data_IF_218474979952
#
_entry.id   IF_218474979952
#
_cell.length_a   1.000
_cell.length_b   1.000
_cell.length_c   1.000
_cell.angle_alpha   90.00
_cell.angle_beta   90.00
_cell.angle_gamma   90.00
#
_symmetry.space_group_name_H-M   'P 1'
#
loop_
_entity.id
_entity.type
_entity.pdbx_description
1 polymer ?
#
# COMPACT_ATOMS: atom_id res chain seq x y z
N UNK A 1 35.75 -37.76 -16.40
CA UNK A 1 34.45 -37.44 -16.20
C UNK A 1 34.26 -36.58 -14.60
N UNK A 2 34.42 -35.25 -14.49
CA UNK A 2 33.73 -34.88 -12.89
C UNK A 2 32.77 -35.68 -12.13
N UNK A 3 33.30 -36.09 -11.27
CA UNK A 3 32.24 -36.81 -10.23
C UNK A 3 31.81 -35.21 -9.52
N UNK A 4 30.49 -34.79 -9.72
CA UNK A 4 29.53 -33.91 -8.44
C UNK A 4 29.20 -34.64 -7.77
N UNK A 5 29.33 -34.30 -6.39
CA UNK A 5 29.30 -35.11 -5.11
C UNK A 5 27.91 -34.79 -4.74
N UNK A 6 27.16 -35.76 -4.36
CA UNK A 6 25.95 -36.09 -4.60
C UNK A 6 25.18 -35.01 -3.50
N UNK A 7 26.15 -34.67 -2.42
CA UNK A 7 25.54 -33.56 -1.37
C UNK A 7 25.60 -32.05 -1.47
N UNK A 8 26.37 -31.80 -2.90
CA UNK A 8 26.10 -30.34 -3.36
C UNK A 8 25.28 -30.36 -4.01
N UNK A 9 24.57 -31.20 -5.31
CA UNK A 9 23.24 -31.68 -6.13
C UNK A 9 22.22 -31.23 -4.71
N UNK A 10 22.00 -31.95 -4.00
CA UNK A 10 21.36 -32.51 -2.68
C UNK A 10 21.04 -30.87 -2.28
N UNK A 11 21.95 -29.71 -1.68
CA UNK A 11 21.56 -28.89 -1.24
C UNK A 11 21.03 -27.65 -2.42
N UNK A 12 21.66 -27.97 -3.64
CA UNK A 12 20.94 -27.10 -4.51
C UNK A 12 19.53 -27.34 -5.29
N UNK A 13 19.49 -28.24 -4.95
CA UNK A 13 17.89 -29.09 -5.42
C UNK A 13 16.98 -28.69 -4.38
N UNK A 14 17.65 -29.11 -3.23
CA UNK A 14 16.39 -28.56 -1.85
C UNK A 14 16.41 -26.89 -1.85
N UNK A 15 17.20 -26.10 -2.06
CA UNK A 15 17.25 -24.90 -2.44
C UNK A 15 16.47 -24.41 -3.81
N UNK A 16 16.66 -24.76 -4.71
CA UNK A 16 15.46 -24.36 -5.91
C UNK A 16 14.09 -25.37 -5.59
N UNK A 17 14.26 -26.18 -4.87
CA UNK A 17 12.61 -26.12 -4.45
C UNK A 17 12.20 -25.87 -3.66
N UNK A 18 12.95 -25.50 -2.73
CA UNK A 18 12.54 -24.14 -1.38
C UNK A 18 11.90 -22.67 -1.92
N UNK A 19 12.28 -22.41 -3.35
CA UNK A 19 12.61 -21.26 -4.36
C UNK A 19 11.18 -21.60 -5.19
N UNK A 20 10.98 -22.48 -5.50
CA UNK A 20 9.67 -23.05 -6.54
C UNK A 20 8.68 -23.14 -5.43
N UNK A 21 8.76 -23.02 -4.56
CA UNK A 21 7.06 -22.94 -3.62
C UNK A 21 7.21 -21.54 -3.26
N UNK A 22 7.56 -20.38 -3.59
CA UNK A 22 7.34 -19.56 -3.64
C UNK A 22 6.74 -18.76 -5.38
N UNK A 23 5.38 -19.78 -5.70
CA UNK A 23 5.11 -19.79 -7.13
C UNK A 23 3.35 -19.89 -6.69
N UNK A 24 2.75 -19.26 -5.84
CA UNK A 24 1.42 -18.73 -5.76
C UNK A 24 1.36 -17.72 -4.78
N UNK A 25 1.59 -16.38 -5.64
CA UNK A 25 0.89 -15.23 -5.28
C UNK A 25 -0.25 -15.52 -4.18
N UNK A 26 -0.23 -15.57 -3.14
CA UNK A 26 -0.83 -15.42 -2.09
C UNK A 26 -1.05 -13.70 -2.23
N UNK A 27 -1.91 -13.33 -3.26
CA UNK A 27 -1.99 -11.74 -2.97
C UNK A 27 -2.33 -11.48 -1.54
N UNK A 28 -1.26 -10.81 -1.37
CA UNK A 28 -1.55 -10.31 -0.30
C UNK A 28 -2.84 -8.90 -0.03
N UNK A 29 -3.79 -9.65 0.18
CA UNK A 29 -4.81 -9.07 1.06
C UNK A 29 -4.91 -7.90 1.00
N UNK A 30 -4.43 -6.81 0.36
CA UNK A 30 -4.54 -5.21 1.00
C UNK A 30 -5.92 -5.63 2.17
N UNK A 31 -5.96 -5.37 3.05
CA UNK A 31 -6.82 -5.84 4.36
C UNK A 31 -7.85 -4.71 3.70
N UNK A 32 -8.75 -5.25 2.89
CA UNK A 32 -10.12 -3.67 2.59
C UNK A 32 -10.62 -3.26 3.87
N UNK A 33 -10.14 -2.20 4.23
CA UNK A 33 -10.30 -1.35 5.52
C UNK A 33 -11.98 -1.03 5.33
N UNK A 34 -12.79 -1.70 5.89
CA UNK A 34 -14.13 -0.91 5.72
C UNK A 34 -14.55 -0.12 6.66
N UNK A 35 -14.34 1.30 6.58
CA UNK A 35 -14.74 2.44 7.05
C UNK A 35 -16.23 2.70 7.59
N UNK A 36 -17.03 2.94 8.82
CA UNK A 36 -18.00 3.50 8.23
C UNK A 36 -18.10 5.07 8.38
N UNK A 37 -18.76 5.94 8.28
CA UNK A 37 -18.62 7.35 8.66
C UNK A 37 -20.09 7.88 8.21
N UNK A 38 -20.62 8.67 9.29
CA UNK A 38 -22.31 8.69 9.14
C UNK A 38 -22.10 10.69 9.71
N UNK A 39 -22.46 10.94 8.67
CA UNK A 39 -22.41 12.46 8.51
C UNK A 39 -23.62 13.18 8.61
N UNK A 40 -23.74 14.27 9.29
CA UNK A 40 -25.07 15.43 9.47
C UNK A 40 -23.90 16.56 9.34
N UNK A 41 -24.21 17.61 8.29
CA UNK A 41 -24.33 19.10 8.26
C UNK A 41 -24.54 19.87 9.74
N UNK A 42 -25.36 19.49 10.88
CA UNK A 42 -25.42 20.41 11.91
C UNK A 42 -23.57 19.79 12.91
N UNK A 43 -23.02 18.62 13.00
CA UNK A 43 -22.52 18.14 13.44
C UNK A 43 -21.19 17.44 13.04
N UNK A 44 -21.20 17.52 12.11
CA UNK A 44 -20.13 16.59 11.53
C UNK A 44 -19.73 15.07 11.78
N UNK A 45 -18.62 14.45 10.95
CA UNK A 45 -18.38 13.02 11.06
C UNK A 45 -18.56 12.34 12.11
N UNK A 46 -18.80 11.53 12.01
CA UNK A 46 -19.03 9.52 13.25
C UNK A 46 -18.53 8.76 12.60
N UNK A 47 -18.37 8.27 13.57
CA UNK A 47 -17.65 6.33 13.05
C UNK A 47 -19.12 5.85 13.23
N UNK A 48 -19.98 6.26 14.50
CA UNK A 48 -21.34 5.84 14.32
C UNK A 48 -22.53 7.20 14.32
N UNK A 49 -23.64 6.63 14.88
CA UNK A 49 -24.83 7.85 13.95
C UNK A 49 -24.82 8.26 15.50
N UNK A 50 -24.36 8.52 16.29
CA UNK A 50 -24.33 9.36 18.04
C UNK A 50 -22.81 9.81 18.17
N UNK A 51 -21.77 9.69 17.35
CA UNK A 51 -20.57 10.12 17.72
C UNK A 51 -20.02 11.28 16.82
N UNK A 52 -20.95 11.90 16.41
CA UNK A 52 -20.64 12.89 14.75
C UNK A 52 -20.22 13.93 15.92
N UNK A 53 -18.69 14.76 15.32
CA UNK A 53 -17.81 16.22 15.68
C UNK A 53 -17.78 16.27 14.95
N UNK A 54 -17.21 17.61 15.17
CA UNK A 54 -16.64 18.78 13.98
C UNK A 54 -15.40 19.24 14.63
N UNK A 55 -13.89 18.93 14.41
CA UNK A 55 -13.87 18.37 13.44
C UNK A 55 -13.84 16.65 13.36
N UNK A 56 -14.59 16.07 12.67
CA UNK A 56 -14.58 14.35 12.86
C UNK A 56 -13.28 13.62 12.89
N UNK A 57 -13.62 12.07 13.11
CA UNK A 57 -12.76 11.11 13.92
C UNK A 57 -11.58 11.18 12.63
N UNK A 58 -10.39 10.66 13.76
CA UNK A 58 -9.36 10.58 12.81
C UNK A 58 -9.16 9.45 11.83
N UNK A 59 -8.78 9.85 10.61
CA UNK A 59 -8.63 8.36 9.85
C UNK A 59 -7.07 8.02 9.70
N UNK A 60 -6.61 7.11 9.61
CA UNK A 60 -5.25 6.85 9.75
C UNK A 60 -4.83 5.46 8.25
N UNK A 61 -3.84 5.79 7.19
CA UNK A 61 -4.23 5.48 5.72
C UNK A 61 -3.17 4.76 5.33
N UNK A 62 -2.83 3.96 4.80
CA UNK A 62 -1.18 4.21 4.37
C UNK A 62 -1.07 4.38 3.08
N UNK A 63 -0.25 4.89 2.07
CA UNK A 63 -0.11 5.13 0.54
C UNK A 63 -0.40 3.67 -0.33
N UNK A 64 -1.29 3.68 -1.05
CA UNK A 64 -1.35 2.83 -1.95
C UNK A 64 -2.52 1.84 -1.42
N UNK A 65 -2.89 1.97 -0.19
CA UNK A 65 -4.21 1.36 0.54
C UNK A 65 -5.50 1.11 0.02
N UNK A 66 -6.08 0.50 -0.44
CA UNK A 66 -7.65 0.17 -1.16
C UNK A 66 -8.46 0.50 0.18
N UNK A 67 -9.07 1.70 0.41
CA UNK A 67 -9.87 1.87 1.13
C UNK A 67 -11.21 1.93 0.25
N UNK A 68 -12.32 1.03 1.76
CA UNK A 68 -13.53 1.25 1.67
C UNK A 68 -14.81 2.22 2.84
N UNK A 69 -15.03 3.11 2.30
CA UNK A 69 -15.93 3.88 3.34
C UNK A 69 -17.21 3.18 2.75
N UNK A 70 -18.09 3.24 4.00
CA UNK A 70 -19.42 3.41 4.20
C UNK A 70 -19.95 4.48 4.22
N UNK A 71 -20.55 5.47 3.70
CA UNK A 71 -20.94 7.01 3.95
C UNK A 71 -22.29 6.65 4.11
N UNK A 72 -22.69 7.23 5.34
CA UNK A 72 -23.97 7.49 5.36
C UNK A 72 -24.35 9.20 5.54
N UNK A 73 -25.46 9.63 4.93
CA UNK A 73 -26.08 10.87 5.56
C UNK A 73 -27.23 10.53 6.33
N UNK A 74 -27.35 11.15 7.37
CA UNK A 74 -27.92 11.41 8.91
C UNK A 74 -29.57 12.27 8.89
N UNK A 75 -29.16 13.66 7.63
CA UNK A 75 -29.79 14.58 7.73
C UNK A 75 -30.41 14.39 6.32
N UNK A 76 -30.12 13.47 5.47
CA UNK A 76 -31.11 13.11 4.05
C UNK A 76 -30.50 14.32 2.99
N UNK A 77 -29.12 15.14 3.13
CA UNK A 77 -28.86 16.38 2.66
C UNK A 77 -27.70 15.67 1.42
N UNK A 78 -27.92 16.18 0.63
CA UNK A 78 -26.35 16.18 -0.51
C UNK A 78 -25.34 16.45 0.27
N UNK A 79 -24.15 15.19 0.18
CA UNK A 79 -22.57 15.45 0.72
C UNK A 79 -21.97 14.52 -0.34
N UNK A 80 -20.69 15.07 -0.05
CA UNK A 80 -19.65 14.05 -0.63
C UNK A 80 -18.56 13.98 0.32
N UNK A 81 -17.58 13.60 0.14
CA UNK A 81 -16.34 12.80 0.65
C UNK A 81 -15.23 12.80 -0.27
N UNK A 82 -14.26 13.67 0.22
CA UNK A 82 -12.37 13.60 -0.97
C UNK A 82 -11.64 14.26 0.53
N UNK A 83 -9.90 13.71 0.16
CA UNK A 83 -9.22 14.27 0.32
C UNK A 83 -8.74 15.56 0.42
N UNK A 84 -8.90 16.43 0.86
CA UNK A 84 -8.41 18.07 0.38
C UNK A 84 -7.01 18.21 1.07
N UNK A 85 -5.99 18.02 0.16
CA UNK A 85 -4.59 18.28 0.13
C UNK A 85 -3.98 19.41 0.36
N UNK A 86 -4.34 20.49 0.17
CA UNK A 86 -4.56 22.04 0.12
C UNK A 86 -4.93 22.55 0.76
N UNK A 87 -6.11 22.10 1.73
CA UNK A 87 -6.69 23.04 2.31
C UNK A 87 -7.86 23.62 1.94
N UNK A 88 -8.33 23.71 0.36
CA UNK A 88 -8.82 25.29 0.17
C UNK A 88 -10.36 24.78 -0.39
N UNK A 89 -11.23 23.90 0.32
CA UNK A 89 -12.37 23.37 0.32
C UNK A 89 -12.68 23.10 -1.00
N UNK A 90 -12.25 22.73 -2.65
CA UNK A 90 -12.44 22.43 -3.48
C UNK A 90 -12.01 21.13 -3.94
N UNK A 91 -12.93 20.02 -4.81
CA UNK A 91 -11.85 19.02 -5.40
C UNK A 91 -11.18 19.11 -6.03
N UNK A 92 -9.72 19.26 -6.29
CA UNK A 92 -8.49 19.82 -7.51
C UNK A 92 -8.60 18.40 -8.09
N UNK A 93 -7.94 18.29 -9.06
CA UNK A 93 -7.50 17.92 -10.45
C UNK A 93 -6.92 16.28 -9.72
N UNK A 94 -5.90 17.10 -8.74
CA UNK A 94 -5.05 15.80 -7.94
C UNK A 94 -6.04 15.19 -6.73
N UNK A 95 -6.94 15.49 -6.63
CA UNK A 95 -7.87 14.93 -5.35
C UNK A 95 -9.65 14.36 -6.04
N UNK A 96 -9.61 14.61 -6.94
CA UNK A 96 -10.14 13.67 -7.73
C UNK A 96 -10.78 12.35 -7.82
N UNK A 97 -9.52 11.64 -7.49
CA UNK A 97 -9.70 10.15 -7.13
C UNK A 97 -10.12 9.74 -5.71
N UNK A 98 -9.94 10.84 -5.11
CA UNK A 98 -10.48 10.52 -3.59
C UNK A 98 -11.90 10.71 -3.71
N UNK A 99 -13.05 11.60 -4.76
CA UNK A 99 -14.12 11.96 -4.59
C UNK A 99 -14.91 11.12 -4.75
N UNK A 100 -15.65 10.47 -3.65
CA UNK A 100 -17.25 9.97 -3.55
C UNK A 100 -18.30 10.11 -4.43
N UNK A 101 -18.25 11.52 -5.48
CA UNK A 101 -19.52 11.85 -5.63
C UNK A 101 -20.24 12.18 -4.88
N UNK A 102 -21.60 12.52 -4.91
CA UNK A 102 -22.62 13.08 -4.30
C UNK A 102 -23.47 11.78 -3.70
N UNK A 103 -24.01 11.67 -2.56
CA UNK A 103 -24.80 11.27 -1.97
C UNK A 103 -26.25 11.75 -0.87
N UNK A 104 -26.86 11.03 -0.55
CA UNK A 104 -28.29 11.60 0.02
C UNK A 104 -28.34 10.31 1.54
N UNK A 105 -28.00 9.24 1.59
CA UNK A 105 -28.33 8.19 1.95
C UNK A 105 -26.98 8.00 2.49
N UNK A 106 -27.12 5.97 2.21
CA UNK A 106 -25.96 5.14 2.16
C UNK A 106 -24.92 4.82 0.91
N UNK A 107 -23.80 4.92 0.90
CA UNK A 107 -22.99 5.10 -0.11
C UNK A 107 -21.36 4.21 0.13
N UNK A 108 -21.61 3.18 -0.56
CA UNK A 108 -20.22 2.23 -0.51
C UNK A 108 -19.31 2.66 -1.64
N UNK A 109 -18.12 3.44 -0.96
CA UNK A 109 -16.89 4.25 -1.87
C UNK A 109 -15.51 3.58 -1.89
N UNK A 110 -14.86 3.08 -2.63
CA UNK A 110 -14.11 2.86 -2.85
C UNK A 110 -13.09 3.63 -3.75
N UNK A 111 -11.98 3.67 -3.21
CA UNK A 111 -10.12 4.64 -3.40
C UNK A 111 -9.25 3.98 -3.31
N UNK A 112 -7.99 4.32 -3.50
CA UNK A 112 -6.49 3.70 -3.74
C UNK A 112 -6.02 5.51 -3.06
N UNK A 113 -5.28 5.23 -2.05
CA UNK A 113 -4.75 6.30 -1.21
C UNK A 113 -3.39 6.56 -2.23
N UNK A 114 -3.72 8.49 -2.25
CA UNK A 114 -2.41 8.30 -3.55
C UNK A 114 -1.19 8.86 -2.70
N UNK A 115 -0.25 8.97 -3.45
CA UNK A 115 1.53 9.34 -3.27
C UNK A 115 1.40 10.42 -2.32
N UNK A 116 0.76 10.96 -1.37
CA UNK A 116 1.47 12.17 -0.74
C UNK A 116 1.02 11.30 0.71
N UNK A 117 2.27 11.94 1.66
CA UNK A 117 2.48 11.37 2.89
C UNK A 117 2.19 12.64 3.83
N UNK A 118 1.49 12.41 5.03
CA UNK A 118 1.56 13.87 6.10
C UNK A 118 -0.07 13.61 6.67
N UNK A 119 -0.61 15.05 7.25
CA UNK A 119 -1.69 14.65 8.12
C UNK A 119 -2.25 15.82 6.72
N UNK A 120 -3.78 15.42 6.65
CA UNK A 120 -4.23 16.44 5.40
C UNK A 120 -5.73 16.03 6.02
N UNK A 121 -6.67 17.01 5.36
CA UNK A 121 -8.03 17.32 5.88
C UNK A 121 -9.04 16.21 5.03
N UNK A 122 -9.56 15.52 5.56
CA UNK A 122 -10.75 14.97 4.69
C UNK A 122 -12.67 15.80 4.61
N UNK A 123 -13.29 16.46 3.98
CA UNK A 123 -14.13 17.06 4.14
C UNK A 123 -15.24 16.53 2.91
N UNK A 124 -16.61 17.11 3.39
CA UNK A 124 -17.44 17.91 1.93
C UNK A 124 -17.88 19.55 1.50
N UNK A 125 -17.65 19.25 0.24
CA UNK A 125 -17.76 20.34 -0.74
C UNK A 125 -19.16 21.34 -0.61
N UNK A 126 -20.18 20.70 -0.27
CA UNK A 126 -21.29 21.03 -0.59
C UNK A 126 -21.70 22.55 0.37
N UNK A 127 -22.74 23.22 -0.23
CA UNK A 127 -22.94 24.64 0.29
C UNK A 127 -23.75 24.63 1.86
N UNK A 128 -22.46 25.37 2.55
CA UNK A 128 -23.03 25.01 4.37
C UNK A 128 -22.58 23.54 5.43
N UNK A 129 -21.64 22.85 4.52
CA UNK A 129 -21.19 21.61 5.09
C UNK A 129 -19.92 21.83 5.21
N UNK A 130 -19.44 23.18 6.28
CA UNK A 130 -18.64 23.73 6.77
C UNK A 130 -18.17 23.16 8.18
N UNK A 131 -18.98 22.31 8.90
CA UNK A 131 -18.52 21.20 9.70
C UNK A 131 -18.13 19.66 9.63
N UNK A 132 -18.44 19.76 8.08
CA UNK A 132 -18.22 18.07 7.83
C UNK A 132 -16.95 18.33 7.44
N UNK A 133 -15.74 18.10 8.15
CA UNK A 133 -14.66 18.19 7.78
C UNK A 133 -13.88 17.26 8.81
N UNK A 134 -12.37 16.67 8.82
CA UNK A 134 -11.59 16.10 9.76
C UNK A 134 -10.65 15.49 9.49
N UNK A 135 -9.19 15.10 10.38
CA UNK A 135 -8.30 15.04 9.46
C UNK A 135 -8.17 13.47 9.22
N UNK A 136 -7.00 13.28 8.03
CA UNK A 136 -6.58 12.02 7.60
C UNK A 136 -5.28 11.66 7.99
N UNK A 137 -4.49 10.83 8.21
CA UNK A 137 -2.91 11.08 8.39
C UNK A 137 -2.43 9.83 7.34
N UNK A 138 -2.12 9.94 6.21
CA UNK A 138 -1.76 9.18 5.53
C UNK A 138 0.05 8.90 5.46
N UNK A 139 0.28 7.29 5.80
CA UNK A 139 1.23 7.17 6.46
C UNK A 139 2.19 6.53 5.13
N UNK A 140 3.23 6.19 4.78
CA UNK A 140 4.27 5.76 4.12
C UNK A 140 3.83 4.17 4.23
N UNK A 141 3.57 3.87 2.59
CA UNK A 141 3.97 2.30 2.62
C UNK A 141 4.81 0.99 3.30
N UNK A 142 3.87 0.25 4.12
CA UNK A 142 5.13 -0.39 4.74
C UNK A 142 6.24 -1.11 3.40
N UNK A 143 7.43 -1.82 4.31
CA UNK A 143 8.13 -2.17 2.77
C UNK A 143 7.34 -3.17 2.20
N UNK A 144 6.65 -4.04 2.58
CA UNK A 144 5.56 -4.94 1.61
C UNK A 144 4.36 -4.29 1.04
N UNK A 145 4.08 -3.15 1.14
CA UNK A 145 3.24 -2.41 0.29
C UNK A 145 4.27 -2.12 -1.13
N UNK A 146 4.89 -1.48 -0.73
CA UNK A 146 6.05 -1.08 -2.11
C UNK A 146 6.79 -2.03 -2.55
N UNK A 147 6.81 -3.41 -1.87
CA UNK A 147 7.19 -4.79 -3.02
C UNK A 147 6.45 -5.06 -3.63
N UNK A 148 4.66 -5.07 -3.07
CA UNK A 148 3.63 -5.86 -3.89
C UNK A 148 3.35 -4.98 -4.97
N UNK A 149 3.20 -3.88 -4.44
CA UNK A 149 3.02 -2.36 -5.37
C UNK A 149 3.29 -1.82 -6.62
N UNK A 150 4.64 -2.49 -6.36
CA UNK A 150 5.80 -2.10 -7.98
C UNK A 150 5.87 -3.59 -8.31
N UNK A 151 5.95 -4.18 -9.42
CA UNK A 151 6.17 -4.88 -9.84
C UNK A 151 7.59 -5.25 -10.44
N UNK A 152 8.30 -3.72 -10.94
CA UNK A 152 9.18 -3.65 -11.10
C UNK A 152 10.46 -3.74 -10.36
N UNK A 153 10.09 -3.16 -8.98
CA UNK A 153 10.81 -3.54 -7.85
C UNK A 153 10.81 -4.77 -7.37
N UNK A 154 9.98 -5.54 -7.56
CA UNK A 154 10.04 -7.48 -7.57
C UNK A 154 11.18 -7.66 -8.33
N UNK A 155 10.90 -7.40 -9.77
CA UNK A 155 11.69 -8.17 -10.83
C UNK A 155 13.35 -7.38 -10.89
N UNK A 156 13.32 -6.66 -10.36
CA UNK A 156 14.89 -6.24 -9.86
C UNK A 156 15.73 -6.72 -8.86
N UNK A 157 14.88 -6.77 -7.69
CA UNK A 157 14.92 -7.61 -6.38
C UNK A 157 15.63 -9.29 -6.75
N UNK A 158 14.66 -9.86 -7.73
CA UNK A 158 14.75 -11.27 -8.37
C UNK A 158 15.85 -11.75 -9.23
N UNK A 159 16.09 -10.33 -9.83
CA UNK A 159 17.51 -10.55 -11.20
C UNK A 159 18.94 -9.83 -10.14
N UNK A 160 18.62 -9.05 -9.02
CA UNK A 160 19.67 -8.81 -7.93
C UNK A 160 20.06 -10.10 -7.49
N UNK A 161 19.01 -10.83 -6.80
CA UNK A 161 19.85 -11.93 -6.08
C UNK A 161 20.34 -13.48 -7.10
N UNK A 162 19.64 -13.60 -7.95
CA UNK A 162 20.10 -14.41 -8.87
C UNK A 162 21.70 -14.14 -9.86
N UNK A 163 21.94 -12.90 -9.83
CA UNK A 163 23.52 -12.32 -10.27
C UNK A 163 24.03 -12.60 -8.98
N UNK A 164 24.37 -12.32 -7.82
CA UNK A 164 24.38 -12.82 -6.69
C UNK A 164 24.70 -14.20 -6.42
N UNK A 165 23.94 -14.61 -6.81
CA UNK A 165 24.06 -16.55 -6.62
C UNK A 165 24.81 -16.80 -7.99
N UNK A 166 24.72 -16.61 -8.64
CA UNK A 166 25.62 -16.59 -10.06
C UNK A 166 26.91 -16.27 -9.79
N UNK A 167 27.48 -15.21 -9.03
CA UNK A 167 28.70 -14.50 -9.21
C UNK A 167 29.46 -15.82 -7.98
N UNK A 168 28.24 -16.08 -6.97
CA UNK A 168 28.80 -17.08 -5.93
C UNK A 168 29.10 -18.72 -6.25
N UNK A 169 28.34 -18.72 -7.51
CA UNK A 169 28.83 -20.27 -8.18
C UNK A 169 29.93 -19.83 -8.83
N UNK A 170 30.11 -19.31 -9.64
CA UNK A 170 31.32 -18.70 -10.32
C UNK A 170 32.71 -18.50 -9.11
N UNK A 171 32.79 -17.98 -8.54
CA UNK A 171 33.57 -17.44 -7.66
C UNK A 171 33.85 -18.81 -6.84
N UNK A 172 33.05 -20.16 -6.51
CA UNK A 172 33.42 -21.18 -6.60
C UNK A 172 34.05 -21.89 -7.48
N UNK A 173 33.65 -21.85 -8.31
CA UNK A 173 34.54 -22.59 -9.77
C UNK A 173 35.60 -22.09 -10.53
N UNK A 174 35.83 -20.74 -10.19
CA UNK A 174 37.64 -20.41 -10.43
C UNK A 174 38.35 -21.49 -9.63
N UNK A 175 39.22 -21.91 -10.08
CA UNK A 175 40.33 -22.37 -10.25
C UNK A 175 41.72 -21.72 -9.26
N UNK A 176 41.87 -22.08 -8.51
CA UNK A 176 43.01 -21.52 -7.56
C UNK A 176 44.71 -21.53 -8.44
N UNK A 177 45.17 -20.58 -8.21
CA UNK A 177 46.25 -20.01 -8.99
C UNK A 177 47.10 -21.13 -8.70
N UNK A 178 48.08 -21.73 -9.28
CA UNK A 178 49.16 -22.67 -8.93
C UNK A 178 50.34 -22.10 -7.80
N UNK A 179 50.54 -22.72 -6.93
CA UNK A 179 51.55 -22.44 -6.42
C UNK A 179 53.30 -22.07 -7.47
N UNK A 180 53.63 -20.95 -6.98
CA UNK A 180 54.63 -20.26 -7.87
C UNK A 180 56.04 -20.81 -7.44
N UNK A 181 56.46 -22.33 -8.14
CA UNK A 181 57.61 -23.01 -7.54
C UNK A 181 58.70 -22.23 -6.64
N UNK A 182 59.73 -22.97 -5.33
CA UNK A 182 60.26 -22.04 -5.11
C UNK A 182 61.72 -21.48 -6.03
N UNK A 183 61.91 -20.41 -5.65
CA UNK A 183 62.97 -19.89 -6.23
C UNK A 183 64.30 -20.81 -5.81
N UNK A 184 64.84 -21.49 -6.44
CA UNK A 184 66.24 -21.89 -5.91
C UNK A 184 67.56 -21.05 -5.84
#
# INVERSE_FOLDING_TARGET
>A
MPKIHPRTFAAVVLAGLLLASVGFATTATATESLTYLYATRSTGWGFTNTSLTSPGPNLAVEVGEHVTLNLTSLDGRNHNWFIDYNDNSVVDANESYSDSGTFRGTLQYNFTVGNQTGTFVYRSRFNGDGNLWGNITVRPAGFLGLLLGNPLLIAGIVAGIVAVVAVAIWARRRPRQPEEPPAE
#
